data_IF_819693202583
#
_entry.id   IF_819693202583
#
_cell.length_a   1.000
_cell.length_b   1.000
_cell.length_c   1.000
_cell.angle_alpha   90.00
_cell.angle_beta   90.00
_cell.angle_gamma   90.00
#
_symmetry.space_group_name_H-M   'P 1'
#
loop_
_entity.id
_entity.type
_entity.pdbx_description
1 polymer ?
#
# COMPACT_ATOMS: atom_id res chain seq x y z
N UNK A 1 2.61 -2.64 -3.42
CA UNK A 1 2.53 -1.70 -4.50
C UNK A 1 1.17 -1.18 -4.30
N UNK A 2 0.53 0.40 -4.70
CA UNK A 2 -0.35 1.17 -4.65
C UNK A 2 -0.03 1.75 -5.66
N UNK A 3 -1.91 1.88 -6.34
CA UNK A 3 -1.77 2.57 -7.60
C UNK A 3 -3.41 4.30 -7.32
N UNK A 4 -2.94 4.73 -8.76
CA UNK A 4 -3.78 6.42 -8.83
C UNK A 4 -5.42 5.90 -8.20
N UNK A 5 -5.69 4.37 -8.69
CA UNK A 5 -7.39 3.80 -8.77
C UNK A 5 -7.53 3.28 -7.16
N UNK A 6 -6.52 3.39 -6.48
CA UNK A 6 -6.72 2.93 -4.75
C UNK A 6 -6.20 1.89 -4.44
N UNK A 7 -5.99 0.61 -5.50
CA UNK A 7 -5.37 -0.70 -5.06
C UNK A 7 -4.05 -0.85 -4.04
N UNK A 8 -4.26 -1.69 -3.40
CA UNK A 8 -2.76 -2.06 -2.53
C UNK A 8 -2.74 -3.38 -2.48
N UNK A 9 -1.72 -3.58 -3.40
CA UNK A 9 -0.83 -5.20 -3.84
C UNK A 9 0.13 -5.39 -2.77
N UNK A 10 0.19 -6.68 -1.42
CA UNK A 10 0.85 -7.26 -0.74
C UNK A 10 1.80 -8.37 -1.72
N UNK A 11 2.91 -8.37 -1.93
CA UNK A 11 3.34 -9.47 -2.24
C UNK A 11 4.32 -9.89 -0.93
N UNK A 12 4.96 -11.50 -1.23
CA UNK A 12 5.86 -12.31 -0.59
C UNK A 12 7.38 -11.73 -1.23
N UNK A 13 7.86 -11.29 0.08
CA UNK A 13 9.54 -11.04 -0.86
C UNK A 13 10.59 -12.21 -0.94
N UNK A 14 9.74 -12.78 -1.64
CA UNK A 14 10.68 -13.87 -2.42
C UNK A 14 11.23 -13.72 -3.60
N UNK A 15 12.04 -14.61 -4.36
CA UNK A 15 12.50 -14.72 -6.03
C UNK A 15 11.03 -14.86 -6.78
N UNK A 16 10.21 -15.66 -6.48
CA UNK A 16 9.36 -16.19 -7.70
C UNK A 16 8.09 -15.04 -6.89
N UNK A 17 7.49 -14.29 -7.97
CA UNK A 17 6.45 -13.49 -7.72
C UNK A 17 5.13 -13.93 -7.19
N UNK A 18 4.73 -13.70 -5.67
CA UNK A 18 3.34 -13.88 -5.34
C UNK A 18 2.75 -13.28 -5.01
N UNK A 19 1.06 -13.41 -5.26
CA UNK A 19 0.62 -12.19 -4.25
C UNK A 19 0.09 -12.79 -2.97
N UNK A 20 0.14 -12.03 -1.67
CA UNK A 20 -0.91 -12.55 -0.48
C UNK A 20 -1.90 -11.89 -0.31
N UNK A 21 -2.09 -10.77 -1.20
CA UNK A 21 -3.07 -10.29 -0.71
C UNK A 21 -3.35 -9.05 -1.49
N UNK A 22 -4.71 -8.57 -1.95
CA UNK A 22 -4.91 -7.23 -2.76
C UNK A 22 -6.33 -6.82 -1.81
N UNK A 23 -6.30 -5.44 -1.80
CA UNK A 23 -6.81 -4.65 -1.02
C UNK A 23 -7.27 -3.35 -1.35
N UNK A 24 -8.27 -2.43 -1.41
CA UNK A 24 -8.62 -1.39 -2.03
C UNK A 24 -9.19 -0.36 -0.98
N UNK A 25 -8.11 1.03 -0.98
CA UNK A 25 -8.80 1.79 0.07
C UNK A 25 -9.36 3.27 -0.52
N UNK A 26 -9.79 3.78 -0.46
CA UNK A 26 -10.72 5.07 -0.39
C UNK A 26 -9.65 5.77 -0.95
N UNK A 27 -10.02 6.65 -2.58
CA UNK A 27 -9.28 7.73 -3.31
C UNK A 27 -8.23 6.95 -3.66
N UNK A 28 -7.40 7.51 -4.50
CA UNK A 28 -6.44 7.13 -5.16
C UNK A 28 -5.01 7.41 -4.74
N UNK A 29 -3.93 6.82 -4.80
CA UNK A 29 -2.45 6.48 -4.40
C UNK A 29 -1.64 7.24 -5.76
N UNK A 30 -0.83 8.61 -5.85
CA UNK A 30 -0.18 9.37 -6.31
C UNK A 30 1.12 9.51 -5.83
N UNK A 31 1.71 8.53 -4.54
CA UNK A 31 2.87 9.09 -4.30
C UNK A 31 3.11 7.20 -3.84
N UNK A 32 4.23 7.75 -4.04
CA UNK A 32 4.94 6.56 -2.97
C UNK A 32 4.58 6.53 -1.33
N UNK A 33 4.65 5.03 -0.96
CA UNK A 33 4.20 4.96 0.76
C UNK A 33 5.98 5.25 1.46
N UNK A 34 5.92 5.50 2.71
CA UNK A 34 6.65 6.12 3.55
C UNK A 34 6.83 4.85 4.64
N UNK A 35 8.23 4.21 5.23
CA UNK A 35 8.04 3.53 6.30
C UNK A 35 8.30 4.12 7.38
N UNK A 36 7.75 4.31 8.62
CA UNK A 36 8.41 4.45 9.94
C UNK A 36 8.24 3.31 10.89
N UNK A 37 9.36 2.40 11.29
CA UNK A 37 9.27 1.24 12.52
C UNK A 37 8.35 0.16 11.31
N UNK A 38 7.37 -1.04 12.08
CA UNK A 38 6.87 -1.63 11.27
C UNK A 38 5.21 -1.11 10.48
N UNK A 39 5.01 0.29 10.69
CA UNK A 39 4.27 0.73 9.84
C UNK A 39 4.44 1.58 8.67
N UNK A 40 3.72 1.74 7.42
CA UNK A 40 3.62 1.63 6.32
C UNK A 40 2.51 2.87 5.96
N UNK A 41 2.95 4.40 6.20
CA UNK A 41 2.22 5.66 5.82
C UNK A 41 1.75 5.61 4.33
N UNK A 42 0.47 5.77 4.05
CA UNK A 42 -0.08 5.94 2.49
C UNK A 42 -0.98 6.52 2.73
N UNK A 43 -0.68 8.00 1.58
CA UNK A 43 -0.94 9.31 1.50
C UNK A 43 -2.06 9.11 0.51
N UNK A 44 -3.47 9.11 0.23
CA UNK A 44 -4.26 9.54 -0.78
C UNK A 44 -4.63 10.87 -0.90
N UNK A 45 -5.64 11.18 -2.18
CA UNK A 45 -6.12 12.76 -1.95
C UNK A 45 -6.20 13.22 -0.85
N UNK A 46 -7.39 13.15 -0.06
CA UNK A 46 -7.92 12.72 1.27
C UNK A 46 -7.57 12.74 2.29
N UNK A 47 -6.54 11.63 2.53
CA UNK A 47 -6.54 11.01 3.72
C UNK A 47 -5.15 10.11 3.62
N UNK A 48 -4.32 10.01 4.96
CA UNK A 48 -3.53 10.09 5.55
C UNK A 48 -3.34 8.33 6.06
N UNK A 49 -3.03 7.25 5.39
CA UNK A 49 -3.38 6.08 6.25
C UNK A 49 -2.34 5.42 7.34
N UNK A 50 -2.27 4.56 7.73
CA UNK A 50 -1.47 4.45 8.91
C UNK A 50 -1.35 2.69 8.53
N UNK A 51 -0.82 1.75 8.03
CA UNK A 51 -0.58 0.09 8.09
C UNK A 51 0.03 -0.61 8.42
N UNK A 52 -0.39 -1.32 9.51
CA UNK A 52 0.30 -1.90 10.82
C UNK A 52 -0.22 -3.43 10.65
N UNK A 53 0.64 -4.72 10.96
CA UNK A 53 -0.09 -5.78 11.15
C UNK A 53 -0.66 -6.00 12.63
#
# INVERSE_FOLDING_TARGET
>A
FFNENGHGTVIEAVRAFKVLAANKLDGGFMASPAVAGRALFVRSKTHLYRLEK
#
